data_IF_696405788950
#
_entry.id   IF_696405788950
#
_cell.length_a   1.000
_cell.length_b   1.000
_cell.length_c   1.000
_cell.angle_alpha   90.00
_cell.angle_beta   90.00
_cell.angle_gamma   90.00
#
_symmetry.space_group_name_H-M   'P 1'
#
loop_
_entity.id
_entity.type
_entity.pdbx_description
1 polymer ?
#
# COMPACT_ATOMS: atom_id res chain seq x y z
N UNK A 1 -57.45 -21.90 1.29
CA UNK A 1 -56.13 -22.60 1.92
C UNK A 1 -55.37 -23.14 0.79
N UNK A 2 -53.85 -22.34 1.28
CA UNK A 2 -52.82 -22.04 -0.04
C UNK A 2 -52.33 -23.67 0.58
N UNK A 3 -51.57 -24.14 -1.00
CA UNK A 3 -50.85 -25.59 -1.00
C UNK A 3 -49.69 -25.06 -0.07
N UNK A 4 -49.26 -25.63 0.56
CA UNK A 4 -47.61 -25.68 1.23
C UNK A 4 -46.91 -26.66 0.01
N UNK A 5 -46.06 -25.73 -0.70
CA UNK A 5 -45.23 -26.88 -2.03
C UNK A 5 -44.14 -27.28 -1.05
N UNK A 6 -43.86 -28.12 -0.72
CA UNK A 6 -42.36 -28.67 0.00
C UNK A 6 -41.37 -28.58 -0.57
N UNK A 7 -41.08 -28.35 -2.02
CA UNK A 7 -40.33 -28.38 -3.05
C UNK A 7 -39.61 -27.38 -3.02
N UNK A 8 -39.35 -26.60 -1.81
CA UNK A 8 -38.28 -25.14 -2.49
C UNK A 8 -37.01 -25.96 -1.89
N UNK A 9 -36.36 -26.20 -3.19
CA UNK A 9 -35.09 -26.95 -3.30
C UNK A 9 -34.21 -26.05 -2.63
N UNK A 10 -33.44 -26.03 -1.40
CA UNK A 10 -32.70 -25.57 -0.80
C UNK A 10 -31.18 -25.52 -0.95
N UNK A 11 -31.16 -25.64 -2.36
CA UNK A 11 -29.72 -26.62 -2.80
C UNK A 11 -29.37 -26.27 -4.13
N UNK A 12 -29.91 -25.04 -5.03
CA UNK A 12 -29.53 -24.62 -6.31
C UNK A 12 -28.39 -23.42 -5.78
N UNK A 13 -27.44 -24.03 -5.14
CA UNK A 13 -25.91 -22.99 -5.39
C UNK A 13 -25.64 -23.08 -6.74
N UNK A 14 -25.04 -21.99 -6.68
CA UNK A 14 -24.71 -22.15 -8.80
C UNK A 14 -23.50 -22.80 -8.99
N UNK A 15 -23.62 -23.72 -9.82
CA UNK A 15 -22.03 -24.50 -9.84
C UNK A 15 -20.99 -23.39 -10.20
N UNK A 16 -20.27 -23.01 -9.57
CA UNK A 16 -19.04 -22.31 -9.85
C UNK A 16 -17.82 -23.23 -10.16
N UNK A 17 -17.62 -22.86 -11.07
CA UNK A 17 -16.39 -23.39 -11.78
C UNK A 17 -15.08 -22.34 -11.72
N UNK A 18 -15.60 -21.49 -12.41
CA UNK A 18 -14.83 -20.46 -12.43
C UNK A 18 -14.81 -18.80 -11.74
N UNK A 19 -14.19 -17.72 -12.21
CA UNK A 19 -13.59 -16.76 -11.66
C UNK A 19 -15.28 -16.02 -11.87
N UNK A 20 -15.36 -16.17 -13.36
CA UNK A 20 -16.46 -15.36 -14.10
C UNK A 20 -17.56 -16.38 -13.37
N UNK A 21 -18.01 -16.93 -12.95
CA UNK A 21 -19.13 -17.50 -11.81
C UNK A 21 -19.32 -17.42 -10.50
N UNK A 22 -18.29 -17.10 -9.96
CA UNK A 22 -17.67 -16.21 -8.67
C UNK A 22 -18.50 -15.00 -8.30
N UNK A 23 -18.05 -14.69 -9.52
CA UNK A 23 -18.17 -12.89 -9.51
C UNK A 23 -19.67 -12.37 -10.58
N UNK A 24 -20.09 -13.29 -10.87
CA UNK A 24 -21.91 -13.22 -11.53
C UNK A 24 -22.35 -13.73 -10.00
N UNK A 25 -22.14 -14.76 -9.29
CA UNK A 25 -22.55 -15.21 -7.63
C UNK A 25 -22.79 -13.41 -7.28
N UNK A 26 -21.47 -13.36 -7.29
CA UNK A 26 -21.77 -11.84 -5.66
C UNK A 26 -22.18 -10.70 -6.32
N UNK A 27 -23.01 -11.17 -7.53
CA UNK A 27 -23.47 -9.65 -8.42
C UNK A 27 -24.93 -9.93 -8.18
N UNK A 28 -25.56 -11.30 -8.33
CA UNK A 28 -26.76 -11.56 -8.33
C UNK A 28 -27.42 -11.83 -7.28
N UNK A 29 -26.67 -11.89 -5.85
CA UNK A 29 -26.50 -12.01 -4.29
C UNK A 29 -26.15 -10.91 -3.72
N UNK A 30 -26.98 -10.20 -3.00
CA UNK A 30 -26.87 -9.01 -1.97
C UNK A 30 -25.69 -9.87 -0.58
N UNK A 31 -24.72 -10.42 -0.82
CA UNK A 31 -23.86 -10.77 -0.33
C UNK A 31 -23.29 -9.71 0.66
N UNK A 32 -23.23 -9.42 1.95
CA UNK A 32 -22.51 -8.90 2.61
C UNK A 32 -20.44 -8.40 2.23
N UNK A 33 -20.21 -7.71 1.66
CA UNK A 33 -18.41 -8.17 1.56
C UNK A 33 -17.81 -7.45 2.30
N UNK A 34 -16.65 -8.02 3.06
CA UNK A 34 -15.40 -7.85 3.97
C UNK A 34 -14.72 -6.18 3.64
N UNK A 35 -13.91 -5.65 4.69
CA UNK A 35 -13.29 -4.87 4.53
C UNK A 35 -13.12 -3.78 3.18
N UNK A 36 -14.48 -3.59 3.13
CA UNK A 36 -15.15 -2.46 2.08
C UNK A 36 -14.81 -2.74 0.81
N UNK A 37 -14.92 -3.96 0.65
CA UNK A 37 -15.16 -4.74 -1.09
C UNK A 37 -15.96 -4.25 -1.61
N UNK A 38 -16.06 -4.03 -3.07
CA UNK A 38 -16.68 -3.86 -3.65
C UNK A 38 -16.75 -5.03 -4.93
N UNK A 39 -18.07 -5.62 -5.38
CA UNK A 39 -17.60 -6.78 -6.40
C UNK A 39 -16.61 -6.19 -7.51
N UNK A 40 -16.85 -4.69 -7.86
CA UNK A 40 -15.81 -4.28 -9.44
C UNK A 40 -13.93 -4.21 -8.53
N UNK A 41 -14.18 -3.80 -7.42
CA UNK A 41 -12.68 -3.94 -6.58
C UNK A 41 -12.74 -5.62 -6.72
N UNK A 42 -13.15 -6.47 -6.63
CA UNK A 42 -12.68 -8.00 -6.37
C UNK A 42 -12.57 -8.12 -8.14
N UNK A 43 -13.52 -8.26 -8.98
CA UNK A 43 -13.19 -7.96 -10.68
C UNK A 43 -12.12 -7.60 -11.42
N UNK A 44 -11.67 -6.39 -10.64
CA UNK A 44 -10.36 -5.76 -11.43
C UNK A 44 -9.12 -6.09 -10.53
N UNK A 45 -9.03 -6.66 -9.27
CA UNK A 45 -8.12 -7.13 -8.36
C UNK A 45 -8.03 -8.14 -7.68
N UNK A 46 -8.88 -9.06 -7.96
CA UNK A 46 -8.91 -10.44 -7.75
C UNK A 46 -8.26 -11.33 -8.72
N UNK A 47 -7.04 -12.07 -7.44
CA UNK A 47 -6.00 -13.00 -8.28
C UNK A 47 -6.35 -14.04 -7.32
N UNK A 48 -5.43 -15.09 -8.33
CA UNK A 48 -5.11 -16.08 -7.53
C UNK A 48 -6.97 -16.74 -6.97
N UNK A 49 -7.49 -17.66 -7.97
CA UNK A 49 -8.84 -18.01 -7.00
C UNK A 49 -8.64 -19.36 -7.24
N UNK A 50 -9.32 -19.74 -6.47
CA UNK A 50 -9.35 -21.41 -6.01
C UNK A 50 -10.50 -21.70 -5.18
N UNK A 51 -11.05 -22.49 -6.50
CA UNK A 51 -13.02 -22.57 -6.04
C UNK A 51 -13.13 -24.28 -5.33
N UNK A 52 -13.92 -24.59 -4.48
CA UNK A 52 -14.50 -26.17 -4.49
C UNK A 52 -15.73 -26.19 -4.12
N UNK A 53 -16.14 -27.37 -3.57
CA UNK A 53 -17.89 -27.35 -3.43
C UNK A 53 -18.02 -26.78 -2.50
N UNK A 54 -17.06 -26.27 -1.29
CA UNK A 54 -17.83 -25.31 -0.25
C UNK A 54 -17.63 -23.89 0.09
N UNK A 55 -16.84 -23.60 -1.16
CA UNK A 55 -16.26 -21.90 -0.63
C UNK A 55 -15.48 -21.89 -2.17
N UNK A 56 -15.35 -20.86 -2.27
CA UNK A 56 -14.29 -19.90 -3.06
C UNK A 56 -13.42 -19.30 -2.52
N UNK A 57 -12.15 -18.59 -2.87
CA UNK A 57 -11.26 -18.16 -2.51
C UNK A 57 -10.75 -16.99 -3.50
N UNK A 58 -10.15 -15.86 -2.95
CA UNK A 58 -9.69 -15.15 -3.81
C UNK A 58 -8.30 -14.32 -2.88
N UNK A 59 -7.53 -13.99 -3.74
CA UNK A 59 -6.25 -12.88 -3.36
C UNK A 59 -6.86 -11.26 -3.86
N UNK A 60 -6.79 -10.36 -2.59
CA UNK A 60 -6.22 -8.85 -3.40
C UNK A 60 -4.78 -8.39 -2.75
N UNK A 61 -4.13 -7.57 -3.42
CA UNK A 61 -3.11 -6.73 -3.04
C UNK A 61 -3.55 -6.06 -2.90
N UNK A 62 -3.59 -4.77 -2.03
CA UNK A 62 -3.45 -3.29 -1.50
C UNK A 62 -2.52 -2.64 -1.37
N UNK A 63 -2.43 -1.40 -2.18
CA UNK A 63 -1.15 -0.78 -1.34
C UNK A 63 -1.88 1.02 -0.56
N UNK A 64 -1.61 0.32 0.70
CA UNK A 64 -2.56 1.22 1.45
C UNK A 64 -1.31 2.38 1.07
N UNK A 65 -1.69 4.07 0.92
CA UNK A 65 -1.26 4.74 0.28
C UNK A 65 -1.02 5.47 1.53
N UNK A 66 0.70 5.73 2.08
CA UNK A 66 1.18 6.39 3.22
C UNK A 66 1.01 7.70 3.37
N UNK A 67 2.02 8.21 3.71
CA UNK A 67 1.89 9.92 4.30
C UNK A 67 2.75 10.20 2.68
N UNK A 68 2.94 9.56 2.15
CA UNK A 68 3.61 10.31 0.44
C UNK A 68 2.43 10.03 -0.36
N UNK A 69 1.94 10.78 -0.39
CA UNK A 69 0.77 10.89 -1.55
C UNK A 69 1.33 11.17 -2.95
N UNK A 70 0.84 10.81 -3.74
CA UNK A 70 1.64 10.79 -5.33
C UNK A 70 0.73 12.31 -5.43
N UNK A 71 1.70 13.32 -5.94
CA UNK A 71 1.42 14.84 -5.85
C UNK A 71 1.11 15.03 -7.35
N UNK A 72 -0.26 15.21 -7.80
CA UNK A 72 -1.62 16.03 -8.65
C UNK A 72 -2.65 16.10 -8.84
N UNK A 73 -2.64 17.37 -8.24
CA UNK A 73 -4.40 17.47 -8.64
C UNK A 73 -4.27 17.99 -10.49
N UNK A 74 -3.34 18.25 -10.61
CA UNK A 74 -2.83 19.04 -11.89
C UNK A 74 -2.16 18.60 -13.32
N UNK A 75 -1.20 17.16 -13.15
CA UNK A 75 -0.88 16.89 -14.31
C UNK A 75 0.75 16.01 -13.99
N UNK A 76 0.73 14.96 -14.66
CA UNK A 76 1.32 13.95 -14.05
C UNK A 76 2.45 13.48 -13.10
N UNK A 77 1.16 13.18 -12.12
CA UNK A 77 1.50 13.08 -10.43
C UNK A 77 2.48 11.90 -10.51
N UNK A 78 4.11 12.42 -9.10
CA UNK A 78 5.06 11.47 -9.10
C UNK A 78 4.69 10.18 -8.54
N UNK A 79 5.08 8.85 -9.21
CA UNK A 79 4.78 7.87 -8.42
C UNK A 79 5.35 8.03 -6.84
N UNK A 80 4.68 6.93 -6.35
CA UNK A 80 4.65 7.18 -4.67
C UNK A 80 5.86 6.30 -4.33
N UNK A 81 6.96 7.60 -3.37
CA UNK A 81 8.08 6.60 -3.38
C UNK A 81 8.37 5.47 -2.20
N UNK A 82 7.56 5.75 -1.35
CA UNK A 82 7.32 4.45 -0.08
C UNK A 82 5.96 4.26 -0.38
N UNK A 83 5.73 3.07 -0.08
CA UNK A 83 3.94 1.98 -0.15
C UNK A 83 4.44 0.77 0.64
N UNK A 84 2.97 0.46 1.39
CA UNK A 84 2.66 -0.60 1.68
C UNK A 84 1.89 -1.54 0.70
N UNK A 85 2.77 -2.93 0.84
CA UNK A 85 2.17 -4.34 -0.18
C UNK A 85 1.14 -4.87 1.29
N UNK A 86 0.14 -4.57 1.31
CA UNK A 86 -0.75 -5.63 1.99
C UNK A 86 -1.51 -7.04 1.22
N UNK A 87 -1.56 -8.18 1.24
CA UNK A 87 -2.18 -9.07 0.59
C UNK A 87 -3.06 -9.53 1.42
N UNK A 88 -3.76 -9.67 1.18
CA UNK A 88 -5.28 -10.78 1.97
C UNK A 88 -5.89 -11.92 0.90
N UNK A 89 -6.14 -12.95 2.09
CA UNK A 89 -7.20 -13.67 0.74
C UNK A 89 -8.21 -13.48 1.48
N UNK A 90 -9.19 -13.61 0.86
CA UNK A 90 -10.68 -13.80 1.15
C UNK A 90 -11.63 -15.28 0.71
N UNK A 91 -11.82 -15.75 2.11
CA UNK A 91 -12.58 -17.44 1.19
C UNK A 91 -13.95 -17.01 2.17
N UNK A 92 -14.99 -17.09 1.03
CA UNK A 92 -16.42 -17.11 1.09
C UNK A 92 -16.93 -18.90 1.38
N UNK A 93 -17.67 -19.34 2.78
CA UNK A 93 -17.76 -20.21 2.76
C UNK A 93 -19.49 -20.08 2.64
N UNK A 94 -20.11 -21.04 1.68
CA UNK A 94 -21.20 -20.84 0.91
C UNK A 94 -22.58 -21.71 2.10
N UNK A 95 -22.05 -22.65 2.72
CA UNK A 95 -22.62 -23.02 3.70
C UNK A 95 -22.93 -22.10 4.78
N UNK A 96 -21.87 -21.94 4.87
CA UNK A 96 -22.60 -20.74 6.40
C UNK A 96 -22.82 -19.28 6.19
N UNK A 97 -22.72 -19.00 4.75
CA UNK A 97 -22.32 -17.35 4.53
C UNK A 97 -21.62 -16.48 4.99
N UNK A 98 -20.94 -17.06 5.65
CA UNK A 98 -18.96 -16.34 6.31
C UNK A 98 -18.03 -15.80 5.30
N UNK A 99 -17.28 -14.98 5.91
CA UNK A 99 -16.10 -15.22 5.13
C UNK A 99 -15.13 -15.14 6.10
N UNK A 100 -14.05 -15.75 5.73
CA UNK A 100 -12.80 -15.67 6.52
C UNK A 100 -12.09 -15.16 5.98
N UNK A 101 -11.10 -13.89 6.56
CA UNK A 101 -10.70 -12.84 5.92
C UNK A 101 -8.87 -13.21 6.66
N UNK A 102 -7.75 -13.72 6.03
CA UNK A 102 -6.27 -14.26 6.07
C UNK A 102 -5.52 -13.18 5.85
N UNK A 103 -4.49 -11.51 6.27
CA UNK A 103 -3.49 -11.34 6.03
C UNK A 103 -2.34 -12.60 5.58
N UNK A 104 -1.85 -12.58 4.63
CA UNK A 104 -1.21 -13.37 3.81
C UNK A 104 0.57 -12.76 4.09
N UNK A 105 0.69 -11.50 3.70
CA UNK A 105 2.03 -10.52 3.81
C UNK A 105 1.60 -8.83 3.66
N UNK A 106 2.43 -8.47 4.65
CA UNK A 106 2.30 -6.98 4.37
C UNK A 106 3.83 -7.06 4.64
N UNK A 107 4.42 -6.02 3.76
CA UNK A 107 5.74 -5.59 3.32
C UNK A 107 5.66 -4.36 2.88
N UNK A 108 6.42 -3.65 3.70
CA UNK A 108 7.14 -2.26 2.90
C UNK A 108 8.13 -1.77 2.00
N UNK A 109 8.32 -1.69 1.12
CA UNK A 109 8.72 -1.23 0.22
C UNK A 109 8.70 0.35 -0.21
N UNK A 110 10.27 1.04 -0.71
CA UNK A 110 10.43 2.32 -0.91
C UNK A 110 11.78 2.34 -2.33
N UNK A 111 11.34 3.06 -2.76
CA UNK A 111 12.42 3.07 -4.10
C UNK A 111 13.23 4.15 -4.05
N UNK A 112 14.82 4.08 -3.62
CA UNK A 112 15.92 5.11 -3.50
C UNK A 112 15.73 6.17 -4.75
N UNK A 113 15.99 6.13 -5.63
CA UNK A 113 15.47 7.24 -6.72
C UNK A 113 14.52 7.85 -6.63
N UNK A 114 13.27 7.63 -6.31
CA UNK A 114 11.94 8.44 -6.42
C UNK A 114 11.77 8.69 -5.13
N UNK A 115 12.84 8.33 -4.12
CA UNK A 115 12.89 9.05 -2.58
C UNK A 115 13.66 10.51 -2.80
N UNK A 116 14.43 10.18 -3.63
CA UNK A 116 15.50 11.03 -4.03
C UNK A 116 15.12 12.55 -4.90
N UNK A 117 14.34 11.78 -6.02
CA UNK A 117 13.84 12.63 -6.56
C UNK A 117 12.47 13.35 -5.53
N UNK A 118 11.56 12.75 -4.94
CA UNK A 118 10.84 13.22 -4.04
C UNK A 118 11.29 14.50 -2.67
N UNK A 119 12.72 14.26 -1.85
CA UNK A 119 12.65 15.07 -0.81
C UNK A 119 13.02 15.90 -1.76
N UNK A 120 14.09 15.96 -2.82
CA UNK A 120 15.48 17.19 -3.74
C UNK A 120 14.95 17.50 -4.50
N UNK A 121 14.25 17.17 -5.71
CA UNK A 121 13.52 17.56 -6.99
C UNK A 121 12.24 17.72 -7.20
N UNK A 122 11.45 17.48 -6.25
CA UNK A 122 9.96 17.23 -6.69
C UNK A 122 8.75 18.18 -5.93
N UNK A 123 8.62 17.57 -4.22
CA UNK A 123 8.42 18.23 -3.48
C UNK A 123 8.64 19.70 -2.98
N UNK A 124 7.34 20.02 -2.09
CA UNK A 124 7.89 21.88 -1.46
C UNK A 124 9.39 21.51 -0.69
N UNK A 125 9.45 20.36 -0.03
CA UNK A 125 10.83 20.33 0.90
C UNK A 125 12.22 20.14 -0.11
N UNK A 126 12.16 20.54 -1.15
CA UNK A 126 13.40 20.78 -2.23
C UNK A 126 14.17 21.87 -1.72
N UNK A 127 13.28 23.26 -1.29
CA UNK A 127 13.87 24.27 -0.68
C UNK A 127 14.84 24.25 0.49
N UNK A 128 14.13 23.56 1.54
CA UNK A 128 14.82 23.06 2.56
C UNK A 128 15.86 22.39 2.57
N UNK A 129 15.88 21.08 2.16
CA UNK A 129 17.24 20.49 1.37
C UNK A 129 18.34 21.30 0.83
N UNK A 130 17.80 22.28 -0.33
CA UNK A 130 18.63 23.69 -0.68
C UNK A 130 19.31 24.26 0.23
N UNK A 131 18.67 25.03 1.18
CA UNK A 131 19.24 25.62 2.37
C UNK A 131 20.20 24.65 3.16
N UNK A 132 19.48 23.58 4.01
CA UNK A 132 20.19 22.88 3.97
C UNK A 132 21.71 22.85 3.98
N UNK A 133 21.91 22.20 2.43
CA UNK A 133 22.91 21.89 1.29
C UNK A 133 24.18 22.96 1.60
N UNK A 134 23.54 24.48 1.37
CA UNK A 134 24.15 25.59 1.21
C UNK A 134 24.66 25.97 2.35
N UNK A 135 23.80 25.54 3.60
CA UNK A 135 24.71 26.07 4.77
C UNK A 135 25.53 24.87 5.36
N UNK A 136 25.69 23.59 4.71
CA UNK A 136 27.03 22.62 4.76
C UNK A 136 28.12 23.39 4.35
N UNK A 137 27.76 23.98 2.62
CA UNK A 137 28.82 24.31 1.81
C UNK A 137 29.66 25.21 2.51
N UNK A 138 28.82 25.91 3.89
CA UNK A 138 29.62 27.25 3.81
C UNK A 138 29.97 27.05 5.62
N UNK A 139 29.93 26.29 6.40
CA UNK A 139 30.30 25.43 7.59
C UNK A 139 31.64 25.30 7.78
N UNK A 140 31.71 25.37 9.09
CA UNK A 140 32.88 24.95 9.55
C UNK A 140 32.80 23.32 10.04
N UNK A 141 31.68 22.94 10.21
CA UNK A 141 31.02 21.36 10.47
C UNK A 141 30.14 21.13 9.48
N UNK A 142 30.21 20.33 8.41
CA UNK A 142 29.57 20.22 7.66
C UNK A 142 28.06 18.95 8.06
N UNK A 143 28.83 17.89 9.31
CA UNK A 143 28.25 16.82 9.69
C UNK A 143 27.41 17.41 10.51
N UNK A 144 27.53 18.47 11.38
CA UNK A 144 26.75 18.73 12.35
C UNK A 144 25.25 19.38 11.50
N UNK A 145 25.56 20.02 10.44
CA UNK A 145 24.28 20.34 9.52
C UNK A 145 23.29 18.88 9.09
N UNK A 146 24.36 17.99 8.66
CA UNK A 146 23.72 16.74 8.12
C UNK A 146 22.39 16.31 8.93
N UNK A 147 23.24 16.51 10.62
CA UNK A 147 22.82 15.62 11.45
C UNK A 147 21.73 16.12 12.02
N UNK A 148 21.38 17.61 11.83
CA UNK A 148 20.37 18.48 12.20
C UNK A 148 18.65 18.45 11.12
N UNK A 149 19.94 18.21 10.17
CA UNK A 149 18.67 17.83 8.94
C UNK A 149 17.95 16.43 8.90
N UNK A 150 18.52 15.97 9.16
CA UNK A 150 18.66 14.07 8.99
C UNK A 150 17.23 13.91 10.50
N UNK A 151 17.60 14.17 11.50
CA UNK A 151 17.32 14.37 13.00
C UNK A 151 15.69 15.09 12.17
N UNK A 152 15.43 16.28 11.96
CA UNK A 152 14.23 17.33 11.45
C UNK A 152 13.98 15.77 10.94
N UNK A 153 14.11 15.90 9.44
CA UNK A 153 13.37 14.39 8.68
C UNK A 153 12.96 12.97 8.96
N UNK A 154 13.68 12.65 9.89
CA UNK A 154 13.43 11.19 10.82
C UNK A 154 12.27 11.62 11.54
N UNK A 155 12.00 12.41 12.75
CA UNK A 155 10.85 13.37 13.43
C UNK A 155 9.94 12.92 12.27
N UNK A 156 9.71 14.10 11.67
CA UNK A 156 8.89 13.75 10.31
C UNK A 156 8.22 12.73 9.91
N UNK A 157 9.47 11.98 9.60
CA UNK A 157 8.99 10.75 9.10
C UNK A 157 8.67 9.47 9.78
N UNK A 158 8.58 9.62 11.74
CA UNK A 158 8.38 8.96 12.24
C UNK A 158 6.44 9.20 12.91
N UNK A 159 6.65 10.69 12.53
CA UNK A 159 5.03 10.93 12.39
C UNK A 159 3.83 10.54 11.14
N UNK A 160 4.65 10.65 9.80
CA UNK A 160 3.68 10.82 9.18
C UNK A 160 3.69 8.89 8.89
N UNK A 161 4.94 8.18 8.99
CA UNK A 161 4.99 6.44 9.07
C UNK A 161 4.86 5.59 10.19
N UNK A 162 3.54 5.92 11.25
CA UNK A 162 3.94 5.39 12.39
C UNK A 162 3.63 3.84 12.62
N UNK A 163 3.35 3.02 11.00
CA UNK A 163 3.40 1.71 11.21
C UNK A 163 4.53 0.82 10.41
N UNK A 164 5.83 1.54 10.14
CA UNK A 164 6.78 1.60 9.14
C UNK A 164 7.36 0.94 10.30
N UNK A 165 8.53 -0.21 9.89
CA UNK A 165 9.34 -0.99 10.49
C UNK A 165 11.01 -0.03 10.78
N UNK A 166 10.90 0.74 11.98
CA UNK A 166 12.31 1.66 12.51
C UNK A 166 13.68 0.94 11.13
N UNK A 167 13.79 -0.37 11.13
CA UNK A 167 14.94 -0.79 9.79
C UNK A 167 14.62 -0.38 8.85
N UNK A 168 13.68 0.20 8.28
CA UNK A 168 13.17 0.42 7.15
C UNK A 168 13.46 2.05 6.85
N UNK A 169 12.75 2.98 7.75
CA UNK A 169 13.32 4.38 8.26
C UNK A 169 14.68 4.63 7.82
N UNK A 170 15.53 3.45 8.67
CA UNK A 170 17.09 3.91 8.47
C UNK A 170 17.63 3.79 7.35
N UNK A 171 17.11 3.14 6.67
CA UNK A 171 16.97 2.57 5.32
C UNK A 171 16.61 3.78 4.45
N UNK A 172 15.68 4.19 4.80
CA UNK A 172 14.97 5.25 3.93
C UNK A 172 16.46 6.75 4.39
N UNK A 173 16.55 6.96 5.29
CA UNK A 173 17.56 8.40 5.97
C UNK A 173 19.11 8.22 5.40
N UNK A 174 19.12 6.64 5.36
CA UNK A 174 20.75 6.58 4.68
C UNK A 174 21.13 7.00 3.44
N UNK A 175 19.80 6.64 3.05
CA UNK A 175 19.50 6.99 0.93
C UNK A 175 19.70 8.58 0.84
N UNK A 176 19.12 9.32 2.00
CA UNK A 176 19.01 11.11 1.97
C UNK A 176 20.36 11.48 2.63
N UNK A 177 20.91 11.38 3.38
CA UNK A 177 21.84 11.00 3.56
C UNK A 177 23.16 11.15 2.67
N UNK A 178 23.23 10.22 2.16
CA UNK A 178 24.00 9.80 0.95
C UNK A 178 24.25 11.01 -0.04
N UNK A 179 22.91 11.16 -0.53
CA UNK A 179 22.62 12.56 -1.32
C UNK A 179 22.89 13.19 -1.09
N UNK A 180 22.51 13.60 0.21
CA UNK A 180 22.99 15.04 0.73
C UNK A 180 24.46 15.20 0.89
N UNK A 181 24.95 14.10 1.06
CA UNK A 181 26.65 14.20 1.34
C UNK A 181 27.07 14.59 -0.38
N UNK A 182 26.63 14.05 -1.31
CA UNK A 182 27.12 13.77 -2.78
C UNK A 182 27.00 15.16 -2.97
N UNK A 183 25.91 16.03 -2.62
CA UNK A 183 25.72 17.40 -3.24
C UNK A 183 26.14 18.28 -2.54
N UNK A 184 26.59 18.49 -1.19
CA UNK A 184 27.47 19.18 -0.53
C UNK A 184 28.82 18.97 -0.59
N UNK A 185 29.31 17.94 -1.60
CA UNK A 185 30.84 18.00 -1.36
C UNK A 185 31.49 17.13 -0.82
N UNK A 186 30.85 16.67 0.62
CA UNK A 186 31.10 16.04 1.58
C UNK A 186 31.71 14.85 1.18
N UNK A 187 33.14 14.13 1.53
CA UNK A 187 33.50 12.65 1.06
C UNK A 187 32.68 11.52 1.52
N UNK A 188 32.30 10.71 1.00
CA UNK A 188 32.22 9.59 1.26
C UNK A 188 33.12 8.76 1.39
N UNK A 189 33.32 8.41 2.48
CA UNK A 189 34.28 7.43 2.88
C UNK A 189 33.43 5.72 3.34
#
# INVERSE_FOLDING_TARGET
MAEFDPNHDDSDLPDLADRDDIVWFLEQNDIPLPDRLTVEKIKSRGSWWAINEESFSFRIERHPSGSFFATSPGGRGMPTPARWHVRKQYTYDHTTGEWDVREQMREFHFDPGLLVDAEFERLPKKEIWDKAIARAEDADDPEDVLNEQLAATEDMYRSAFTTVPEEHLDEMLAVLEREFRRRAGIDLD
#
